data_IF_363879732502
#
_entry.id   IF_363879732502
#
_cell.length_a   1.000
_cell.length_b   1.000
_cell.length_c   1.000
_cell.angle_alpha   90.00
_cell.angle_beta   90.00
_cell.angle_gamma   90.00
#
_symmetry.space_group_name_H-M   'P 1'
#
loop_
_entity.id
_entity.type
_entity.pdbx_description
1 polymer ?
2 non-polymer ?
3 water ?
#
# COMPACT_ATOMS: atom_id res chain seq x y z
N UNK A 40 -16.91 -3.40 -25.53
CA UNK A 40 -16.41 -2.48 -24.47
C UNK A 40 -16.35 -3.23 -23.13
N UNK A 41 -15.21 -3.26 -22.42
CA UNK A 41 -15.03 -4.19 -21.32
C UNK A 41 -15.74 -3.72 -20.05
N UNK A 42 -16.16 -4.66 -19.22
CA UNK A 42 -16.69 -4.41 -17.87
C UNK A 42 -15.49 -4.42 -16.93
N UNK A 43 -15.27 -3.37 -16.12
CA UNK A 43 -14.13 -3.40 -15.20
C UNK A 43 -14.41 -4.30 -14.01
N UNK A 44 -13.36 -4.74 -13.32
CA UNK A 44 -13.53 -5.40 -12.03
C UNK A 44 -14.14 -4.40 -11.05
N UNK A 45 -14.75 -4.96 -10.03
CA UNK A 45 -15.34 -4.18 -8.92
C UNK A 45 -14.47 -4.36 -7.68
N UNK A 46 -14.47 -3.35 -6.83
CA UNK A 46 -13.69 -3.39 -5.58
C UNK A 46 -14.63 -3.20 -4.40
N UNK A 47 -14.25 -3.83 -3.29
CA UNK A 47 -14.91 -3.71 -1.96
C UNK A 47 -13.96 -2.96 -1.05
N UNK A 48 -14.53 -2.19 -0.15
CA UNK A 48 -13.78 -1.54 0.93
C UNK A 48 -13.30 -2.62 1.90
N UNK A 49 -12.06 -2.50 2.36
CA UNK A 49 -11.39 -3.50 3.20
C UNK A 49 -10.77 -2.89 4.44
N UNK A 50 -11.05 -1.64 4.79
CA UNK A 50 -10.34 -0.98 5.89
C UNK A 50 -10.57 -1.72 7.18
N UNK A 51 -11.82 -2.09 7.48
CA UNK A 51 -12.07 -2.82 8.75
C UNK A 51 -11.42 -4.21 8.73
N UNK A 52 -11.23 -4.82 7.57
CA UNK A 52 -10.60 -6.15 7.49
C UNK A 52 -9.10 -6.03 7.70
N UNK A 53 -8.50 -4.88 7.47
CA UNK A 53 -7.03 -4.70 7.44
C UNK A 53 -6.52 -3.92 8.65
N UNK A 54 -7.33 -3.12 9.35
CA UNK A 54 -6.79 -2.13 10.32
C UNK A 54 -6.17 -2.87 11.52
N UNK A 55 -6.72 -4.00 11.92
CA UNK A 55 -6.17 -4.76 13.08
C UNK A 55 -4.73 -5.17 12.79
N UNK A 56 -4.47 -5.79 11.64
CA UNK A 56 -3.09 -6.26 11.33
C UNK A 56 -2.18 -5.04 11.16
N UNK A 57 -2.63 -3.97 10.51
CA UNK A 57 -1.79 -2.77 10.32
C UNK A 57 -1.40 -2.23 11.71
N UNK A 58 -2.37 -2.11 12.60
CA UNK A 58 -2.07 -1.50 13.92
C UNK A 58 -1.27 -2.47 14.81
N UNK A 59 -1.42 -3.78 14.62
CA UNK A 59 -0.58 -4.78 15.34
C UNK A 59 0.88 -4.55 14.91
N UNK A 60 1.12 -4.43 13.62
CA UNK A 60 2.51 -4.26 13.10
C UNK A 60 3.10 -2.92 13.56
N UNK A 61 2.32 -1.84 13.70
CA UNK A 61 2.85 -0.53 14.14
C UNK A 61 3.13 -0.53 15.64
N UNK A 62 2.51 -1.44 16.39
CA UNK A 62 2.60 -1.52 17.87
C UNK A 62 3.23 -2.86 18.27
N UNK A 67 6.49 2.23 21.80
CA UNK A 67 5.44 3.29 21.63
C UNK A 67 5.89 4.33 20.60
N UNK A 68 6.59 3.93 19.55
CA UNK A 68 7.24 4.86 18.58
C UNK A 68 6.25 5.24 17.47
N UNK A 69 5.22 4.44 17.23
CA UNK A 69 4.24 4.75 16.16
C UNK A 69 2.83 4.83 16.74
N UNK A 70 2.09 5.85 16.29
CA UNK A 70 0.66 6.00 16.55
C UNK A 70 -0.15 4.93 15.85
N UNK A 71 -1.32 4.57 16.39
CA UNK A 71 -2.31 3.73 15.68
C UNK A 71 -2.94 4.56 14.57
N UNK A 72 -3.41 3.87 13.55
CA UNK A 72 -4.14 4.52 12.46
C UNK A 72 -5.64 4.35 12.66
N UNK A 73 -6.35 5.36 12.21
CA UNK A 73 -7.82 5.33 12.11
C UNK A 73 -8.22 5.12 10.66
N UNK A 74 -9.47 4.79 10.44
CA UNK A 74 -10.05 4.74 9.09
C UNK A 74 -10.04 6.13 8.46
N UNK A 75 -9.61 6.22 7.21
CA UNK A 75 -9.79 7.40 6.36
C UNK A 75 -11.07 7.21 5.57
N UNK A 76 -11.90 8.23 5.50
CA UNK A 76 -13.12 8.19 4.67
C UNK A 76 -12.77 8.59 3.24
N UNK A 77 -13.62 8.19 2.32
CA UNK A 77 -13.43 8.51 0.89
C UNK A 77 -13.14 9.98 0.68
N UNK A 78 -13.89 10.89 1.32
CA UNK A 78 -13.70 12.34 1.12
C UNK A 78 -12.25 12.73 1.44
N UNK A 79 -11.72 12.14 2.51
CA UNK A 79 -10.36 12.43 2.98
C UNK A 79 -9.34 11.93 1.98
N UNK A 80 -9.56 10.72 1.47
CA UNK A 80 -8.64 10.17 0.45
C UNK A 80 -8.64 11.06 -0.79
N UNK A 81 -9.84 11.46 -1.26
CA UNK A 81 -9.91 12.31 -2.47
C UNK A 81 -9.17 13.61 -2.25
N UNK A 82 -9.36 14.23 -1.08
CA UNK A 82 -8.73 15.54 -0.82
C UNK A 82 -7.21 15.41 -0.62
N UNK A 83 -6.76 14.35 0.05
CA UNK A 83 -5.32 14.08 0.21
C UNK A 83 -4.67 13.92 -1.17
N UNK A 84 -5.33 13.15 -2.05
CA UNK A 84 -4.79 12.96 -3.41
C UNK A 84 -4.80 14.28 -4.19
N UNK A 85 -5.86 15.06 -4.04
CA UNK A 85 -5.96 16.36 -4.74
C UNK A 85 -4.78 17.25 -4.35
N UNK A 86 -4.36 17.20 -3.08
CA UNK A 86 -3.22 18.00 -2.56
C UNK A 86 -1.90 17.63 -3.23
N UNK A 87 -1.76 16.39 -3.73
CA UNK A 87 -0.52 15.96 -4.41
C UNK A 87 -0.82 15.85 -5.89
N UNK A 88 -1.87 16.52 -6.36
CA UNK A 88 -2.14 16.73 -7.81
C UNK A 88 -2.54 15.41 -8.47
N UNK A 89 -3.23 14.55 -7.75
CA UNK A 89 -3.83 13.30 -8.32
C UNK A 89 -5.34 13.42 -8.30
N UNK A 90 -5.95 13.54 -9.48
CA UNK A 90 -7.41 13.80 -9.60
C UNK A 90 -8.06 12.85 -10.60
N UNK A 91 -7.34 11.81 -11.01
CA UNK A 91 -7.90 10.74 -11.85
C UNK A 91 -7.53 9.40 -11.26
N UNK A 92 -8.43 8.42 -11.23
CA UNK A 92 -9.80 8.53 -11.72
C UNK A 92 -10.63 9.54 -10.91
N UNK A 93 -11.69 10.08 -11.50
CA UNK A 93 -12.39 11.25 -10.93
C UNK A 93 -12.80 10.94 -9.50
N UNK A 94 -12.60 11.92 -8.62
CA UNK A 94 -12.87 11.78 -7.17
C UNK A 94 -12.24 10.47 -6.68
N UNK A 95 -10.90 10.35 -6.78
CA UNK A 95 -10.25 9.06 -6.53
C UNK A 95 -10.38 8.60 -5.08
N UNK A 96 -10.57 7.32 -4.92
CA UNK A 96 -10.74 6.63 -3.62
C UNK A 96 -9.95 5.33 -3.68
N UNK A 97 -9.77 4.65 -2.56
CA UNK A 97 -9.07 3.37 -2.57
C UNK A 97 -9.75 2.38 -3.50
N UNK A 98 -11.09 2.20 -3.49
CA UNK A 98 -11.70 1.26 -4.42
C UNK A 98 -11.42 1.61 -5.88
N UNK A 99 -11.51 2.88 -6.23
CA UNK A 99 -11.30 3.28 -7.64
C UNK A 99 -9.86 3.04 -8.03
N UNK A 100 -8.91 3.26 -7.13
CA UNK A 100 -7.48 3.03 -7.45
C UNK A 100 -7.23 1.54 -7.55
N UNK A 101 -7.79 0.71 -6.67
CA UNK A 101 -7.59 -0.76 -6.79
C UNK A 101 -8.04 -1.21 -8.20
N UNK A 102 -9.18 -0.74 -8.63
CA UNK A 102 -9.71 -1.07 -9.99
C UNK A 102 -8.74 -0.55 -11.05
N UNK A 103 -8.31 0.68 -10.94
CA UNK A 103 -7.36 1.28 -11.91
C UNK A 103 -6.13 0.40 -12.04
N UNK A 104 -5.58 -0.08 -10.93
CA UNK A 104 -4.35 -0.89 -10.89
C UNK A 104 -4.60 -2.31 -11.43
N UNK A 105 -5.75 -2.91 -11.18
CA UNK A 105 -6.01 -4.30 -11.62
C UNK A 105 -6.22 -4.37 -13.13
N UNK A 106 -6.79 -3.34 -13.70
CA UNK A 106 -7.13 -3.26 -15.13
C UNK A 106 -8.59 -2.97 -15.35
N UNK A 107 -8.94 -2.60 -16.59
CA UNK A 107 -10.30 -2.11 -16.94
C UNK A 107 -11.17 -3.24 -17.49
N UNK A 108 -10.64 -4.45 -17.56
CA UNK A 108 -11.40 -5.63 -18.05
C UNK A 108 -11.32 -6.73 -17.00
N UNK A 109 -12.49 -6.95 -16.37
CA UNK A 109 -12.64 -8.04 -15.37
C UNK A 109 -12.24 -9.41 -15.97
N UNK A 110 -12.29 -9.56 -17.29
CA UNK A 110 -11.93 -10.83 -17.98
C UNK A 110 -10.43 -11.08 -17.94
N UNK A 111 -9.59 -10.05 -17.74
CA UNK A 111 -8.13 -10.22 -17.81
C UNK A 111 -7.39 -9.75 -16.53
N UNK A 112 -7.86 -8.65 -15.93
CA UNK A 112 -7.10 -7.94 -14.85
C UNK A 112 -5.60 -8.06 -15.15
N UNK A 113 -5.22 -7.68 -16.36
CA UNK A 113 -3.87 -8.06 -16.83
C UNK A 113 -2.77 -7.19 -16.22
N UNK A 114 -3.12 -6.05 -15.62
CA UNK A 114 -2.09 -5.17 -15.02
C UNK A 114 -1.94 -5.43 -13.51
N UNK A 115 -2.81 -6.23 -12.90
CA UNK A 115 -2.74 -6.38 -11.44
C UNK A 115 -1.40 -6.89 -10.96
N UNK A 116 -0.85 -7.90 -11.64
CA UNK A 116 0.37 -8.57 -11.16
C UNK A 116 1.53 -7.56 -11.04
N UNK A 117 1.62 -6.62 -11.96
CA UNK A 117 2.71 -5.63 -11.99
C UNK A 117 2.37 -4.36 -11.25
N UNK A 118 1.25 -4.30 -10.52
CA UNK A 118 0.83 -3.05 -9.87
C UNK A 118 1.87 -2.63 -8.81
N UNK A 119 2.02 -1.31 -8.67
CA UNK A 119 2.91 -0.73 -7.64
C UNK A 119 2.42 0.68 -7.35
N UNK A 120 3.14 1.35 -6.48
CA UNK A 120 2.83 2.71 -5.99
C UNK A 120 3.61 3.77 -6.75
N UNK A 121 3.96 3.55 -8.00
CA UNK A 121 4.75 4.56 -8.72
C UNK A 121 3.93 5.83 -8.96
N UNK A 122 2.61 5.71 -9.05
CA UNK A 122 1.73 6.86 -9.29
C UNK A 122 0.86 7.12 -8.05
N UNK A 123 0.15 6.12 -7.56
CA UNK A 123 -0.80 6.23 -6.43
C UNK A 123 -0.04 5.79 -5.19
N UNK A 124 0.34 6.73 -4.29
CA UNK A 124 1.15 6.34 -3.14
C UNK A 124 0.32 5.55 -2.15
N UNK A 125 0.79 4.37 -1.81
CA UNK A 125 0.16 3.56 -0.78
C UNK A 125 0.71 2.16 -0.82
N UNK A 126 0.11 1.29 -0.04
CA UNK A 126 0.38 -0.16 -0.04
C UNK A 126 -0.32 -0.80 -1.22
N UNK A 127 0.43 -1.64 -1.95
CA UNK A 127 -0.09 -2.35 -3.12
C UNK A 127 0.23 -3.81 -2.98
N UNK A 128 -0.76 -4.69 -3.02
CA UNK A 128 -0.53 -6.15 -3.00
C UNK A 128 -1.41 -6.82 -4.04
N UNK A 129 -0.82 -7.30 -5.15
CA UNK A 129 -1.57 -8.16 -6.06
C UNK A 129 -1.75 -9.56 -5.44
N UNK A 130 -2.86 -10.21 -5.76
CA UNK A 130 -3.11 -11.60 -5.30
C UNK A 130 -3.88 -12.31 -6.39
N UNK A 131 -3.67 -13.64 -6.57
CA UNK A 131 -4.28 -14.33 -7.71
C UNK A 131 -5.80 -14.27 -7.66
N UNK A 132 -6.40 -14.22 -8.84
CA UNK A 132 -7.87 -14.12 -9.02
C UNK A 132 -8.59 -15.31 -8.38
N UNK A 133 -7.91 -16.44 -8.28
CA UNK A 133 -8.60 -17.69 -7.84
C UNK A 133 -8.34 -17.93 -6.35
N UNK A 134 -7.86 -16.94 -5.60
CA UNK A 134 -7.55 -17.10 -4.16
C UNK A 134 -8.55 -16.31 -3.31
N UNK A 135 -8.78 -16.74 -2.07
CA UNK A 135 -9.62 -16.03 -1.08
C UNK A 135 -8.82 -14.84 -0.52
N UNK A 136 -9.45 -13.67 -0.42
CA UNK A 136 -8.84 -12.44 0.16
C UNK A 136 -8.65 -12.64 1.66
N UNK A 137 -7.43 -12.47 2.19
CA UNK A 137 -7.11 -12.55 3.62
C UNK A 137 -6.18 -11.38 3.94
N UNK A 138 -6.71 -10.29 4.46
CA UNK A 138 -5.90 -9.05 4.62
C UNK A 138 -4.76 -9.36 5.60
N UNK A 139 -5.02 -10.07 6.69
CA UNK A 139 -3.99 -10.46 7.68
C UNK A 139 -2.85 -11.17 7.01
N UNK A 140 -3.13 -12.19 6.21
CA UNK A 140 -2.08 -12.98 5.56
C UNK A 140 -1.34 -12.08 4.55
N UNK A 141 -2.05 -11.32 3.72
CA UNK A 141 -1.39 -10.52 2.67
C UNK A 141 -0.49 -9.47 3.32
N UNK A 142 -0.97 -8.73 4.30
CA UNK A 142 -0.15 -7.64 4.89
C UNK A 142 0.97 -8.25 5.73
N UNK A 143 0.73 -9.33 6.46
CA UNK A 143 1.86 -9.94 7.20
C UNK A 143 2.93 -10.34 6.18
N UNK A 144 2.58 -10.92 5.04
CA UNK A 144 3.58 -11.43 4.09
C UNK A 144 4.34 -10.24 3.52
N UNK A 145 3.69 -9.12 3.17
CA UNK A 145 4.42 -7.98 2.59
C UNK A 145 5.32 -7.39 3.65
N UNK A 146 4.89 -7.37 4.89
CA UNK A 146 5.69 -6.80 5.98
C UNK A 146 6.97 -7.62 6.13
N UNK A 147 6.86 -8.93 6.22
CA UNK A 147 8.04 -9.79 6.47
C UNK A 147 8.99 -9.61 5.28
N UNK A 148 8.51 -9.76 4.07
CA UNK A 148 9.33 -9.67 2.85
C UNK A 148 9.93 -8.27 2.74
N UNK A 149 9.17 -7.23 3.02
CA UNK A 149 9.63 -5.84 2.83
C UNK A 149 10.66 -5.48 3.89
N UNK A 150 10.44 -5.87 5.14
CA UNK A 150 11.43 -5.58 6.21
C UNK A 150 12.71 -6.37 5.91
N UNK A 151 12.61 -7.61 5.43
CA UNK A 151 13.83 -8.39 5.06
C UNK A 151 14.54 -7.63 3.96
N UNK A 152 13.86 -7.14 2.95
CA UNK A 152 14.49 -6.42 1.83
C UNK A 152 15.19 -5.18 2.37
N UNK A 153 14.58 -4.43 3.28
CA UNK A 153 15.22 -3.24 3.86
C UNK A 153 16.47 -3.64 4.65
N UNK A 154 16.37 -4.69 5.45
CA UNK A 154 17.52 -5.15 6.27
C UNK A 154 18.68 -5.57 5.35
N UNK A 155 18.38 -6.12 4.20
CA UNK A 155 19.38 -6.61 3.23
C UNK A 155 19.97 -5.45 2.44
N UNK A 156 19.33 -4.30 2.50
CA UNK A 156 19.70 -3.07 1.74
C UNK A 156 20.76 -2.28 2.48
N UNK A 157 21.56 -1.54 1.73
CA UNK A 157 22.47 -0.53 2.33
C UNK A 157 21.72 0.73 2.77
N UNK A 158 20.41 0.77 2.63
CA UNK A 158 19.57 1.80 3.27
C UNK A 158 20.04 2.04 4.70
N UNK A 159 20.26 3.31 5.03
CA UNK A 159 20.50 3.82 6.40
C UNK A 159 19.42 4.86 6.67
N UNK A 160 18.83 4.87 7.88
CA UNK A 160 17.76 5.83 8.15
C UNK A 160 18.18 7.32 8.09
N UNK A 161 19.44 7.63 8.37
CA UNK A 161 19.86 9.06 8.40
C UNK A 161 19.98 9.60 6.97
N UNK A 162 20.26 8.77 5.97
CA UNK A 162 20.48 9.22 4.58
C UNK A 162 19.37 8.75 3.64
N UNK A 163 18.73 7.63 3.95
CA UNK A 163 17.83 6.95 3.00
C UNK A 163 16.53 7.73 2.86
N UNK A 164 16.13 7.96 1.62
CA UNK A 164 14.86 8.65 1.30
C UNK A 164 13.99 7.70 0.50
N UNK A 165 12.71 8.04 0.43
CA UNK A 165 11.73 7.19 -0.27
C UNK A 165 11.81 7.53 -1.74
N UNK A 166 12.16 6.58 -2.59
CA UNK A 166 12.13 6.78 -4.05
C UNK A 166 11.68 5.46 -4.65
N UNK A 167 10.46 5.46 -5.18
CA UNK A 167 9.83 4.22 -5.67
C UNK A 167 10.56 3.70 -6.92
N UNK A 168 11.43 4.48 -7.56
CA UNK A 168 12.13 4.09 -8.81
C UNK A 168 13.55 3.59 -8.50
N UNK A 169 13.99 3.58 -7.24
CA UNK A 169 15.38 3.15 -6.91
C UNK A 169 15.36 2.18 -5.73
N UNK A 170 16.43 1.41 -5.55
CA UNK A 170 16.56 0.53 -4.37
C UNK A 170 16.61 1.38 -3.11
N UNK A 171 16.02 0.94 -1.99
CA UNK A 171 15.30 -0.33 -1.90
C UNK A 171 13.79 -0.25 -2.16
N UNK A 172 13.24 0.94 -2.39
CA UNK A 172 11.76 1.14 -2.41
C UNK A 172 11.17 0.86 -3.78
N UNK A 173 11.97 0.48 -4.77
CA UNK A 173 11.49 -0.12 -6.03
C UNK A 173 11.06 -1.57 -5.81
N UNK A 174 11.33 -2.13 -4.64
CA UNK A 174 10.72 -3.42 -4.20
C UNK A 174 9.36 -3.09 -3.58
N UNK A 175 8.30 -3.67 -4.11
CA UNK A 175 6.93 -3.29 -3.69
C UNK A 175 6.74 -3.62 -2.22
N UNK A 176 7.29 -4.72 -1.73
CA UNK A 176 7.17 -5.07 -0.32
C UNK A 176 7.86 -4.02 0.54
N UNK A 177 9.09 -3.61 0.18
CA UNK A 177 9.80 -2.59 0.95
C UNK A 177 9.03 -1.27 0.97
N UNK A 178 8.51 -0.87 -0.17
CA UNK A 178 7.65 0.32 -0.26
C UNK A 178 6.45 0.16 0.68
N UNK A 179 5.82 -1.01 0.64
CA UNK A 179 4.64 -1.27 1.49
C UNK A 179 5.00 -1.10 2.96
N UNK A 180 6.15 -1.59 3.39
CA UNK A 180 6.55 -1.46 4.80
C UNK A 180 6.80 0.01 5.14
N UNK A 181 7.37 0.78 4.25
CA UNK A 181 7.57 2.23 4.50
C UNK A 181 6.23 2.89 4.79
N UNK A 182 5.19 2.56 4.04
CA UNK A 182 3.85 3.17 4.29
C UNK A 182 3.28 2.63 5.59
N UNK A 183 3.38 1.34 5.81
CA UNK A 183 2.80 0.71 7.01
C UNK A 183 3.40 1.33 8.27
N UNK A 184 4.70 1.59 8.25
CA UNK A 184 5.45 2.03 9.45
C UNK A 184 5.77 3.52 9.39
N UNK A 185 5.11 4.28 8.55
CA UNK A 185 5.38 5.73 8.40
C UNK A 185 4.83 6.49 9.62
N UNK A 186 5.67 7.35 10.22
CA UNK A 186 5.24 8.38 11.19
C UNK A 186 4.31 9.39 10.51
N UNK A 187 4.36 9.54 9.18
CA UNK A 187 3.41 10.45 8.47
C UNK A 187 2.03 9.78 8.36
N UNK A 188 1.92 8.46 8.49
CA UNK A 188 0.61 7.74 8.39
C UNK A 188 -0.19 8.01 9.68
N UNK A 189 -1.39 8.59 9.57
CA UNK A 189 -2.38 8.76 10.68
C UNK A 189 -3.71 8.02 10.40
N UNK A 190 -4.05 7.90 9.11
CA UNK A 190 -5.31 7.24 8.71
C UNK A 190 -5.04 6.38 7.48
N UNK A 191 -5.91 5.42 7.26
CA UNK A 191 -5.76 4.51 6.09
C UNK A 191 -7.13 4.11 5.56
N UNK A 192 -7.23 4.01 4.23
CA UNK A 192 -8.38 3.44 3.55
C UNK A 192 -7.90 2.31 2.63
N UNK A 193 -8.43 1.12 2.82
CA UNK A 193 -8.02 -0.05 2.01
C UNK A 193 -9.18 -0.54 1.17
N UNK A 194 -8.89 -1.06 -0.01
CA UNK A 194 -9.90 -1.66 -0.87
C UNK A 194 -9.24 -2.72 -1.73
N UNK A 195 -9.99 -3.68 -2.19
CA UNK A 195 -9.43 -4.73 -3.07
C UNK A 195 -10.44 -5.05 -4.15
N UNK A 196 -9.95 -5.29 -5.35
CA UNK A 196 -10.83 -5.90 -6.36
C UNK A 196 -11.26 -7.30 -5.91
N UNK A 197 -12.47 -7.68 -6.30
CA UNK A 197 -13.08 -8.91 -5.73
C UNK A 197 -13.45 -9.92 -6.81
N UNK A 198 -13.44 -9.57 -8.09
CA UNK A 198 -14.14 -10.40 -9.10
C UNK A 198 -13.32 -10.56 -10.37
N UNK A 199 -12.02 -10.23 -10.38
CA UNK A 199 -11.17 -10.58 -11.56
C UNK A 199 -11.38 -12.05 -11.93
N UNK A 200 -11.57 -12.31 -13.22
CA UNK A 200 -11.78 -13.69 -13.74
C UNK A 200 -10.49 -14.33 -14.21
N UNK A 201 -9.41 -13.56 -14.30
CA UNK A 201 -8.06 -13.98 -14.67
C UNK A 201 -7.11 -12.94 -14.06
N UNK A 202 -5.81 -13.15 -14.22
CA UNK A 202 -4.81 -12.20 -13.69
C UNK A 202 -4.86 -12.11 -12.18
N UNK A 203 -4.44 -10.96 -11.65
CA UNK A 203 -4.36 -10.73 -10.20
C UNK A 203 -5.37 -9.64 -9.82
N UNK A 204 -6.15 -9.92 -8.81
CA UNK A 204 -6.81 -8.84 -8.03
C UNK A 204 -5.73 -7.99 -7.37
N UNK A 205 -6.14 -6.81 -6.94
CA UNK A 205 -5.23 -5.85 -6.26
C UNK A 205 -5.86 -5.36 -4.96
N UNK A 206 -5.10 -5.40 -3.88
CA UNK A 206 -5.35 -4.67 -2.63
C UNK A 206 -4.56 -3.38 -2.67
N UNK A 207 -5.24 -2.28 -2.41
CA UNK A 207 -4.60 -0.95 -2.30
C UNK A 207 -5.01 -0.34 -0.99
N UNK A 208 -4.05 0.15 -0.23
CA UNK A 208 -4.33 0.94 0.99
C UNK A 208 -3.70 2.31 0.84
N UNK A 209 -4.51 3.35 0.98
CA UNK A 209 -4.06 4.74 0.91
C UNK A 209 -3.89 5.27 2.33
N UNK A 210 -2.70 5.77 2.62
CA UNK A 210 -2.35 6.35 3.92
C UNK A 210 -2.36 7.87 3.82
N UNK A 211 -2.99 8.52 4.81
CA UNK A 211 -2.96 9.98 4.98
C UNK A 211 -2.06 10.22 6.18
N UNK A 212 -0.93 10.95 6.01
CA UNK A 212 -0.43 11.58 4.80
C UNK A 212 0.47 10.61 4.07
N UNK A 213 0.50 10.62 2.73
CA UNK A 213 1.33 9.69 1.98
C UNK A 213 2.82 10.00 2.07
N UNK A 214 3.64 8.96 2.06
CA UNK A 214 5.07 9.15 1.75
C UNK A 214 5.22 9.69 0.35
N UNK A 215 6.15 10.61 0.17
CA UNK A 215 6.46 11.19 -1.16
C UNK A 215 7.97 11.12 -1.41
N UNK A 216 8.36 11.23 -2.66
CA UNK A 216 9.78 11.21 -3.08
C UNK A 216 10.54 12.20 -2.19
N UNK A 217 11.67 11.72 -1.68
CA UNK A 217 12.65 12.44 -0.80
C UNK A 217 12.21 12.51 0.67
N UNK A 218 11.02 12.07 1.09
CA UNK A 218 10.74 11.87 2.53
C UNK A 218 11.75 10.86 3.10
N UNK A 219 12.18 11.07 4.33
CA UNK A 219 12.95 10.08 5.11
C UNK A 219 11.93 9.19 5.80
N UNK A 220 11.75 7.94 5.35
CA UNK A 220 10.67 7.11 5.91
C UNK A 220 10.82 6.67 7.37
N UNK A 221 12.04 6.60 7.88
CA UNK A 221 12.32 6.11 9.25
C UNK A 221 13.32 7.01 9.97
N UNK A 222 13.04 7.30 11.22
CA UNK A 222 14.07 7.81 12.16
C UNK A 222 15.03 6.67 12.48
N UNK A 223 16.25 7.02 12.91
CA UNK A 223 17.21 6.01 13.40
C UNK A 223 16.60 5.22 14.55
N UNK A 224 15.84 5.85 15.45
CA UNK A 224 15.30 5.20 16.65
C UNK A 224 14.33 4.11 16.18
N UNK A 225 13.42 4.46 15.26
CA UNK A 225 12.46 3.45 14.77
C UNK A 225 13.21 2.35 14.01
N UNK A 226 14.17 2.68 13.15
CA UNK A 226 14.88 1.67 12.34
C UNK A 226 15.63 0.71 13.27
N UNK A 227 16.28 1.24 14.30
CA UNK A 227 16.99 0.40 15.31
C UNK A 227 15.99 -0.53 15.98
N UNK A 228 14.79 -0.03 16.31
CA UNK A 228 13.75 -0.85 16.98
C UNK A 228 13.29 -1.99 16.07
N UNK A 229 13.23 -1.75 14.76
CA UNK A 229 12.77 -2.81 13.81
C UNK A 229 13.77 -3.95 13.76
N UNK A 230 15.06 -3.69 13.98
CA UNK A 230 16.08 -4.77 14.06
C UNK A 230 15.87 -5.56 15.35
N UNK A 231 15.56 -4.86 16.45
CA UNK A 231 15.29 -5.45 17.77
C UNK A 231 14.24 -6.56 17.70
N UNK A 232 13.19 -6.39 16.89
CA UNK A 232 12.02 -7.30 16.84
C UNK A 232 12.47 -8.72 16.46
X LIG B 1 20.86 -1.40 -2.02
X LIG B 1 19.63 -0.89 -1.45
X LIG B 1 21.53 -0.34 -2.72
X LIG B 1 20.53 -2.44 -2.97
X LIG B 1 21.71 -1.95 -1.00
X LIG C 1 -0.79 -12.59 -14.32
X LIG C 1 -1.10 -11.35 -15.00
X LIG C 1 0.57 -12.54 -13.83
X LIG C 1 -0.95 -13.70 -15.23
X LIG C 1 -1.70 -12.76 -13.19
#
# INVERSE_FOLDING_TARGET
AMAAAPDFSSALSLRSSTATSQQNSLSTNIFASGDVSPQTPTPPQADEKTEDCLAIINKLRSENLKDLLGTLAKAEDTEVTESLKAIKIEEPASPTAPKIAVTLAGSNVDTCESGEGANAKKYPGLVIPFPHDTEFNCNALIQATYTAGLDHLKQSNFEPSTGTYDVENAPFNNVNASNVAFLLSEKSKKVSCAATKDCKAGHDVLFCYFIDPLRKEDKPFTAELYNALWGLEALEHHHHHH
SO4 S O1 O2 O3 O4
SO4 S O1 O2 O3 O4
#
